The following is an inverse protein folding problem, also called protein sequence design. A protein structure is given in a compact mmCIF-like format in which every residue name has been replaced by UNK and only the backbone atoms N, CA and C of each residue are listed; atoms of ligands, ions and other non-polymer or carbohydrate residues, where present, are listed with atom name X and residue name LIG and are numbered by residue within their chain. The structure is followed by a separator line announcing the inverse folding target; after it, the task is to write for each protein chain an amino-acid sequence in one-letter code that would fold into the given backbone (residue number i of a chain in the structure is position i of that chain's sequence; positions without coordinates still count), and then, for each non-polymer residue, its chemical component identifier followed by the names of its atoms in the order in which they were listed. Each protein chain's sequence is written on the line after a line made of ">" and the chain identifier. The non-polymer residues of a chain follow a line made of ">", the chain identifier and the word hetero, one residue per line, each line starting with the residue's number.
data_IF_412683182073
#
_entry.id   IF_412683182073
#
_cell.length_a   1.000
_cell.length_b   1.000
_cell.length_c   1.000
_cell.angle_alpha   90.00
_cell.angle_beta   90.00
_cell.angle_gamma   90.00
#
_symmetry.space_group_name_H-M   'P 1'
#
loop_
_entity.id
_entity.type
_entity.pdbx_description
1 polymer ?
#
# COMPACT_ATOMS: atom_id res chain seq x y z
N UNK A 1 -10.52 63.75 20.57
CA UNK A 1 -10.81 62.18 20.54
C UNK A 1 -9.69 61.58 19.65
N UNK A 2 -8.74 61.17 20.73
CA UNK A 2 -7.40 60.89 20.22
C UNK A 2 -7.23 59.52 20.33
N UNK A 3 -6.58 59.14 18.66
CA UNK A 3 -6.61 57.97 17.84
C UNK A 3 -5.61 56.98 18.81
N UNK A 4 -5.48 55.81 19.58
CA UNK A 4 -4.75 55.28 19.95
C UNK A 4 -4.05 54.04 18.58
N UNK A 5 -3.32 54.12 18.38
CA UNK A 5 -3.00 53.73 17.00
C UNK A 5 -1.98 51.98 17.97
N UNK A 6 -2.79 50.91 17.85
CA UNK A 6 -2.06 49.76 18.72
C UNK A 6 -1.62 48.68 17.19
N UNK A 7 -0.40 49.06 17.10
CA UNK A 7 0.67 47.85 16.67
C UNK A 7 1.11 46.64 17.49
N UNK A 8 0.33 45.60 17.28
CA UNK A 8 0.77 44.52 17.92
C UNK A 8 1.49 43.78 16.99
N UNK A 9 2.98 43.96 16.91
CA UNK A 9 3.80 43.38 16.35
C UNK A 9 3.63 41.42 17.27
N UNK A 10 3.26 40.83 16.11
CA UNK A 10 3.64 39.51 16.14
C UNK A 10 4.57 38.77 16.83
N UNK A 11 5.46 39.13 17.68
CA UNK A 11 7.11 38.75 17.51
C UNK A 11 6.46 37.09 17.78
N UNK A 12 6.62 36.16 16.63
CA UNK A 12 6.53 34.91 17.43
C UNK A 12 8.68 34.22 17.14
N UNK A 13 8.51 34.07 18.59
CA UNK A 13 9.40 34.07 19.19
C UNK A 13 10.56 32.91 18.29
N UNK A 14 11.63 33.31 17.32
CA UNK A 14 12.31 32.51 16.68
C UNK A 14 13.72 32.99 17.98
N UNK A 15 13.86 32.17 18.99
CA UNK A 15 15.03 32.56 19.92
C UNK A 15 16.15 32.41 19.26
N UNK A 16 17.22 33.70 19.52
CA UNK A 16 18.09 33.32 18.13
C UNK A 16 19.20 32.58 19.08
N UNK A 17 18.82 31.84 19.91
CA UNK A 17 20.10 30.92 20.45
C UNK A 17 19.69 29.21 19.28
N UNK A 18 20.86 29.35 18.30
CA UNK A 18 20.61 28.43 17.47
C UNK A 18 19.80 26.82 17.58
N UNK A 19 18.70 26.73 17.18
CA UNK A 19 17.70 25.09 17.00
C UNK A 19 18.44 24.49 16.34
N UNK A 20 19.82 23.72 16.41
CA UNK A 20 20.04 23.01 16.02
C UNK A 20 19.96 21.59 16.46
N UNK A 21 18.94 21.58 17.56
CA UNK A 21 18.64 20.31 18.24
C UNK A 21 17.38 19.98 17.54
N UNK A 22 16.63 21.07 16.30
CA UNK A 22 15.57 20.53 15.49
C UNK A 22 16.15 19.65 14.67
N UNK A 23 17.39 19.97 14.31
CA UNK A 23 18.13 19.04 13.07
C UNK A 23 18.00 17.55 13.42
N UNK A 24 18.86 17.72 14.61
CA UNK A 24 18.44 16.11 15.18
C UNK A 24 17.48 15.39 15.02
N UNK A 25 16.06 15.88 15.34
CA UNK A 25 15.10 15.19 15.84
C UNK A 25 14.66 14.70 14.97
N UNK A 26 15.01 15.14 13.55
CA UNK A 26 14.61 14.93 12.13
C UNK A 26 14.69 13.86 11.93
N UNK A 27 15.78 13.18 12.30
CA UNK A 27 16.58 11.71 11.78
C UNK A 27 15.38 10.43 12.30
N UNK A 28 15.17 10.50 14.24
CA UNK A 28 14.19 9.67 14.16
C UNK A 28 12.59 9.15 13.78
N UNK A 29 12.48 9.51 12.29
CA UNK A 29 11.23 9.25 11.47
C UNK A 29 11.43 7.66 11.38
N UNK A 30 10.41 6.94 11.77
CA UNK A 30 10.23 5.53 11.43
C UNK A 30 9.55 5.86 9.45
N UNK A 31 10.36 4.73 9.16
CA UNK A 31 10.61 4.83 7.21
C UNK A 31 9.84 3.09 7.26
N UNK A 32 8.54 3.25 6.89
CA UNK A 32 8.03 2.07 6.50
C UNK A 32 8.34 1.72 4.91
N UNK A 33 9.05 0.78 4.81
CA UNK A 33 8.90 0.16 3.72
C UNK A 33 8.44 -0.90 3.19
N UNK A 34 7.89 -1.06 1.74
CA UNK A 34 7.46 -2.38 1.53
C UNK A 34 7.52 -3.15 0.02
N UNK A 35 7.93 -4.33 -0.06
CA UNK A 35 8.66 -5.20 -1.41
C UNK A 35 7.76 -5.89 -1.58
N UNK A 36 7.19 -6.19 -3.10
CA UNK A 36 6.66 -7.18 -3.63
C UNK A 36 7.15 -8.00 -4.79
N UNK A 37 6.68 -9.50 -4.84
CA UNK A 37 6.76 -10.12 -6.31
C UNK A 37 5.51 -10.57 -6.30
N UNK A 38 5.42 -10.43 -8.01
CA UNK A 38 4.33 -11.23 -8.28
C UNK A 38 4.94 -12.67 -9.48
N UNK A 39 4.24 -13.73 -9.41
CA UNK A 39 4.78 -15.26 -10.37
C UNK A 39 3.52 -15.14 -10.79
N UNK A 40 3.64 -15.58 -11.94
CA UNK A 40 2.53 -16.32 -12.89
C UNK A 40 3.22 -17.75 -12.85
N UNK A 41 2.21 -18.45 -12.25
CA UNK A 41 2.30 -20.16 -12.59
C UNK A 41 1.37 -20.73 -13.56
N UNK A 42 2.03 -21.40 -14.53
CA UNK A 42 1.16 -22.40 -15.17
C UNK A 42 1.74 -24.00 -15.28
N UNK A 43 1.24 -25.13 -14.68
CA UNK A 43 1.21 -26.07 -14.75
C UNK A 43 2.80 -26.98 -14.07
N UNK A 44 2.38 -26.11 -12.25
CA UNK A 44 3.92 -26.12 -11.80
C UNK A 44 4.89 -25.13 -11.68
N UNK A 45 4.98 -24.48 -13.32
CA UNK A 45 5.95 -23.59 -13.55
C UNK A 45 5.84 -22.35 -14.00
N UNK A 46 7.08 -21.70 -13.37
CA UNK A 46 7.09 -20.26 -13.38
C UNK A 46 6.85 -19.48 -15.01
N UNK A 47 5.97 -18.93 -15.28
CA UNK A 47 5.89 -18.45 -16.68
C UNK A 47 5.97 -17.12 -16.98
N UNK A 48 5.59 -15.85 -15.57
CA UNK A 48 5.79 -15.11 -15.45
C UNK A 48 6.52 -14.44 -14.09
N UNK A 49 7.33 -13.38 -13.76
CA UNK A 49 8.02 -12.88 -12.66
C UNK A 49 8.32 -11.61 -12.48
N UNK A 50 7.56 -10.67 -11.88
CA UNK A 50 7.76 -9.31 -11.59
C UNK A 50 9.10 -8.83 -11.28
N UNK A 51 9.72 -10.42 -10.48
CA UNK A 51 10.98 -9.41 -9.41
C UNK A 51 10.47 -8.66 -8.38
N UNK A 52 11.58 -8.25 -7.94
CA UNK A 52 11.36 -7.83 -6.78
C UNK A 52 11.10 -6.00 -6.86
N UNK A 53 9.92 -5.41 -6.30
CA UNK A 53 9.74 -3.95 -6.19
C UNK A 53 9.47 -3.92 -5.17
N UNK A 54 9.50 -2.60 -4.70
CA UNK A 54 9.09 -1.58 -3.86
C UNK A 54 7.53 -1.19 -3.87
N UNK A 55 7.13 -1.06 -2.86
CA UNK A 55 5.69 -1.06 -2.58
C UNK A 55 5.55 0.60 -2.60
N UNK A 56 4.73 1.41 -3.38
CA UNK A 56 4.46 3.16 -2.64
C UNK A 56 3.51 2.97 -1.34
N UNK A 57 3.84 2.82 -0.17
CA UNK A 57 2.52 3.16 0.88
C UNK A 57 2.18 4.50 0.48
N UNK A 58 0.59 4.73 0.30
CA UNK A 58 0.03 5.81 0.58
C UNK A 58 0.04 6.53 1.16
N UNK A 59 -0.70 7.76 1.70
CA UNK A 59 -0.79 8.52 2.68
C UNK A 59 -1.72 8.04 4.11
N UNK A 60 -2.77 7.91 3.39
CA UNK A 60 -4.39 7.59 3.82
C UNK A 60 -3.87 5.97 4.18
N UNK A 61 -3.46 5.40 3.61
CA UNK A 61 -2.27 3.93 4.25
C UNK A 61 -1.81 3.65 5.30
N UNK A 62 -0.77 4.82 5.25
CA UNK A 62 0.07 4.95 6.47
C UNK A 62 -0.57 5.28 7.68
N UNK A 63 -1.55 6.30 7.79
CA UNK A 63 -2.18 6.95 8.64
C UNK A 63 -3.01 5.83 9.25
N UNK A 64 -4.07 4.94 8.53
CA UNK A 64 -4.82 4.78 8.75
C UNK A 64 -4.49 2.70 9.42
N UNK A 65 -3.61 2.38 8.77
CA UNK A 65 -2.90 1.30 8.96
C UNK A 65 -1.81 1.19 10.02
N UNK A 66 -0.99 2.20 10.08
CA UNK A 66 0.29 2.27 10.88
C UNK A 66 0.09 3.05 11.97
N UNK A 67 -0.59 4.62 11.63
CA UNK A 67 -0.51 5.34 12.77
C UNK A 67 -2.00 5.05 13.58
N UNK A 68 -2.77 4.72 13.26
CA UNK A 68 -4.26 4.74 13.89
C UNK A 68 -3.73 3.51 14.85
N UNK A 69 -2.86 2.41 13.99
CA UNK A 69 -2.92 1.38 15.13
C UNK A 69 -1.65 1.26 16.46
N UNK A 70 -1.38 2.23 16.58
CA UNK A 70 0.28 2.40 17.10
C UNK A 70 -0.68 3.48 18.44
N UNK A 71 -1.35 4.02 18.00
CA UNK A 71 -2.65 4.72 18.91
C UNK A 71 -3.31 3.70 19.75
N UNK A 72 -3.65 2.50 18.91
CA UNK A 72 -4.88 1.83 19.48
C UNK A 72 -6.59 2.44 19.20
N UNK A 73 -6.34 2.84 18.06
CA UNK A 73 -7.69 3.42 17.93
C UNK A 73 -8.31 2.12 17.03
N UNK A 74 -9.78 2.12 17.03
CA UNK A 74 -10.51 1.00 17.13
C UNK A 74 -10.78 1.17 15.61
N UNK A 75 -10.79 2.29 14.87
CA UNK A 75 -10.47 2.38 13.54
C UNK A 75 -9.97 1.99 12.24
N UNK A 76 -8.96 1.77 13.37
CA UNK A 76 -7.32 1.70 12.40
C UNK A 76 -7.17 0.10 11.31
N UNK A 77 -6.74 0.25 10.77
CA UNK A 77 -6.90 -0.65 9.51
C UNK A 77 -6.04 -1.97 9.27
N UNK A 78 -5.92 -3.10 9.32
CA UNK A 78 -5.45 -4.27 8.83
C UNK A 78 -5.77 -4.66 7.65
N UNK A 79 -4.13 -5.12 7.00
CA UNK A 79 -4.27 -5.85 5.21
C UNK A 79 -4.84 -6.77 5.79
N UNK A 80 -5.88 -7.28 4.79
CA UNK A 80 -6.36 -8.89 4.78
C UNK A 80 -6.76 -9.40 3.31
N UNK A 81 -6.57 -8.62 2.62
CA UNK A 81 -6.50 -8.59 1.06
C UNK A 81 -5.30 -8.11 -0.11
N UNK A 82 -4.86 -8.98 -0.82
CA UNK A 82 -4.17 -8.35 -2.06
C UNK A 82 -5.21 -8.31 -3.38
N UNK A 83 -5.04 -7.24 -4.45
CA UNK A 83 -5.77 -6.90 -5.55
C UNK A 83 -4.58 -6.53 -6.76
N UNK A 84 -5.44 -7.17 -7.49
CA UNK A 84 -4.43 -7.27 -9.12
C UNK A 84 -5.54 -6.19 -9.88
N UNK A 85 -4.21 -5.44 -10.65
CA UNK A 85 -5.81 -4.43 -12.10
C UNK A 85 -4.14 -4.50 -13.22
N UNK A 86 -5.13 -3.82 -14.08
CA UNK A 86 -4.36 -3.52 -15.22
C UNK A 86 -3.87 -1.68 -15.36
N UNK A 87 -4.35 -0.84 -14.56
CA UNK A 87 -4.07 0.75 -14.62
C UNK A 87 -2.82 0.83 -14.20
N UNK A 88 -2.49 2.16 -13.83
CA UNK A 88 -1.32 2.70 -13.58
C UNK A 88 -0.99 2.45 -11.79
N UNK A 89 0.07 3.42 -11.21
CA UNK A 89 0.75 3.35 -9.97
C UNK A 89 -0.73 3.65 -9.11
N UNK A 90 -0.56 3.60 -7.78
CA UNK A 90 -1.78 4.38 -7.10
C UNK A 90 -1.01 5.69 -6.40
N UNK A 91 -1.57 6.64 -7.06
CA UNK A 91 -1.26 7.85 -6.00
C UNK A 91 -1.14 8.28 -4.65
N UNK A 92 -0.53 8.85 -4.20
CA UNK A 92 -0.61 9.16 -2.59
C UNK A 92 -1.47 9.23 -2.02
N UNK A 93 -2.55 10.00 -2.36
CA UNK A 93 -4.10 9.64 -1.78
C UNK A 93 -4.82 9.04 -2.49
N UNK A 94 -4.65 8.02 -2.92
CA UNK A 94 -5.81 7.15 -4.08
C UNK A 94 -6.63 5.77 -2.95
N UNK A 95 -7.37 5.54 -3.12
CA UNK A 95 -7.95 4.87 -2.01
C UNK A 95 -7.93 3.20 -2.51
N UNK A 96 -8.46 3.30 -3.73
CA UNK A 96 -8.69 2.50 -4.88
C UNK A 96 -7.01 1.96 -5.56
N UNK A 97 -7.13 0.97 -6.63
CA UNK A 97 -6.72 0.12 -7.33
C UNK A 97 -7.23 0.59 -8.66
N UNK A 98 -6.40 1.70 -9.42
CA UNK A 98 -6.90 1.41 -10.89
C UNK A 98 -6.86 0.69 -12.08
N UNK A 99 -8.20 0.44 -12.21
CA UNK A 99 -8.25 -0.99 -13.36
C UNK A 99 -8.07 -2.22 -12.34
N UNK A 100 -8.31 -1.82 -11.61
CA UNK A 100 -8.79 -3.62 -10.26
C UNK A 100 -9.34 -4.45 -10.93
N UNK A 101 -9.27 -5.72 -11.16
CA UNK A 101 -10.28 -6.69 -11.77
C UNK A 101 -11.47 -6.57 -10.90
N UNK A 102 -12.41 -6.69 -11.91
CA UNK A 102 -14.05 -6.68 -11.23
C UNK A 102 -14.41 -8.21 -10.93
N UNK A 103 -14.42 -9.18 -11.18
CA UNK A 103 -14.06 -10.26 -11.36
C UNK A 103 -14.90 -11.04 -9.71
N UNK A 104 -15.30 -12.37 -9.97
CA UNK A 104 -15.80 -13.15 -8.51
C UNK A 104 -14.78 -13.29 -7.59
N UNK A 105 -13.36 -13.01 -7.64
CA UNK A 105 -12.08 -13.18 -6.62
C UNK A 105 -11.62 -12.11 -6.88
N UNK A 106 -11.55 -11.08 -7.38
CA UNK A 106 -10.73 -9.38 -7.31
C UNK A 106 -10.00 -9.45 -6.49
N UNK A 107 -10.18 -9.91 -5.31
CA UNK A 107 -9.21 -9.60 -4.12
C UNK A 107 -8.51 -11.28 -4.05
N UNK A 108 -7.58 -11.21 -3.57
CA UNK A 108 -7.34 -12.55 -2.52
C UNK A 108 -6.82 -12.39 -1.02
N UNK A 109 -7.72 -13.14 -0.63
CA UNK A 109 -7.11 -13.04 1.16
C UNK A 109 -5.58 -13.42 1.10
N UNK A 110 -5.20 -12.83 1.99
CA UNK A 110 -3.72 -12.57 2.21
C UNK A 110 -3.62 -13.45 3.56
N UNK A 111 -2.43 -14.44 3.58
CA UNK A 111 -1.83 -15.47 4.52
C UNK A 111 -0.88 -14.08 5.56
N UNK A 112 -0.74 -13.97 6.71
CA UNK A 112 -0.31 -13.16 7.13
C UNK A 112 1.23 -14.07 8.11
N UNK A 113 2.70 -13.56 8.24
CA UNK A 113 3.69 -14.41 9.03
C UNK A 113 3.96 -12.94 9.19
N UNK A 114 4.79 -13.41 10.50
CA UNK A 114 5.77 -12.04 11.19
C UNK A 114 6.45 -13.17 12.11
N UNK A 115 7.68 -12.58 11.92
CA UNK A 115 8.52 -13.59 13.23
C UNK A 115 9.20 -13.01 14.00
N UNK A 116 9.36 -12.97 15.60
CA UNK A 116 9.69 -12.59 16.64
C UNK A 116 11.06 -11.56 16.71
N UNK A 117 11.91 -12.39 15.88
CA UNK A 117 13.47 -12.04 15.22
C UNK A 117 13.51 -10.66 14.33
N UNK A 118 12.36 -10.41 13.41
CA UNK A 118 12.47 -9.38 12.07
C UNK A 118 11.22 -8.37 12.40
N UNK A 119 11.22 -6.78 11.89
CA UNK A 119 10.66 -6.14 11.77
C UNK A 119 9.23 -6.85 10.64
N UNK A 120 9.57 -7.39 10.01
CA UNK A 120 8.47 -7.50 8.61
C UNK A 120 7.91 -8.54 8.75
N UNK A 121 6.51 -8.10 8.15
CA UNK A 121 5.14 -8.94 7.73
C UNK A 121 5.41 -9.40 6.21
N UNK A 122 4.83 -10.65 6.21
CA UNK A 122 5.09 -11.02 5.20
C UNK A 122 3.43 -11.59 4.87
N UNK A 123 2.98 -11.20 3.84
CA UNK A 123 2.15 -11.30 3.14
C UNK A 123 2.09 -12.60 2.11
N UNK A 124 1.35 -13.17 1.95
CA UNK A 124 1.12 -14.06 0.68
C UNK A 124 0.09 -14.36 0.50
N UNK A 125 -0.40 -13.87 -0.94
CA UNK A 125 -1.83 -14.76 -1.54
C UNK A 125 -1.54 -15.44 -2.75
N UNK A 126 -2.59 -16.31 -2.98
CA UNK A 126 -2.59 -16.94 -4.33
C UNK A 126 -3.78 -16.55 -5.17
N UNK A 127 -3.91 -16.21 -6.66
CA UNK A 127 -5.11 -16.30 -7.44
C UNK A 127 -5.50 -17.08 -7.86
N UNK A 128 -5.85 -18.41 -7.57
CA UNK A 128 -6.11 -19.54 -8.11
C UNK A 128 -6.45 -19.51 -9.61
N UNK A 129 -6.32 -20.42 -10.63
CA UNK A 129 -6.97 -20.29 -11.99
C UNK A 129 -8.34 -20.76 -11.78
N UNK A 130 -8.37 -21.90 -11.28
CA UNK A 130 -9.88 -22.23 -10.88
C UNK A 130 -10.61 -21.64 -9.97
N UNK A 131 -10.50 -20.46 -9.47
CA UNK A 131 -11.25 -19.22 -9.00
C UNK A 131 -11.89 -18.10 -10.04
N UNK A 132 -11.73 -18.47 -11.68
CA UNK A 132 -11.90 -17.26 -12.47
C UNK A 132 -11.80 -16.18 -12.29
N UNK A 133 -10.47 -15.96 -11.60
CA UNK A 133 -10.33 -14.47 -11.65
C UNK A 133 -9.98 -13.45 -12.33
N UNK A 134 -9.93 -13.94 -13.42
CA UNK A 134 -9.79 -13.71 -15.01
C UNK A 134 -10.28 -14.28 -15.68
N UNK A 135 -11.16 -13.84 -16.76
CA UNK A 135 -12.11 -14.42 -17.26
C UNK A 135 -11.73 -14.52 -19.28
N UNK A 136 -10.99 -13.61 -19.36
CA UNK A 136 -10.07 -13.53 -20.90
C UNK A 136 -8.83 -13.56 -20.21
N UNK A 137 -7.79 -13.83 -21.30
CA UNK A 137 -6.50 -13.18 -21.03
C UNK A 137 -6.41 -11.88 -20.69
N UNK A 138 -5.90 -11.32 -19.89
CA UNK A 138 -5.46 -9.79 -19.44
C UNK A 138 -4.22 -9.74 -18.79
N UNK A 139 -3.84 -8.23 -19.54
CA UNK A 139 -2.22 -7.52 -18.89
C UNK A 139 -2.03 -7.32 -17.90
N UNK A 140 -1.56 -7.67 -16.92
CA UNK A 140 -1.68 -7.52 -15.53
C UNK A 140 -0.76 -6.74 -15.08
N UNK A 141 -0.98 -5.26 -14.55
CA UNK A 141 0.55 -3.83 -14.16
C UNK A 141 0.23 -3.53 -12.58
N UNK A 142 -0.51 -3.55 -12.22
CA UNK A 142 -0.53 -2.91 -10.81
C UNK A 142 -0.86 -4.04 -9.75
N UNK A 143 -0.40 -3.68 -8.45
CA UNK A 143 -1.01 -4.26 -7.36
C UNK A 143 -1.32 -3.41 -6.12
N UNK A 144 -2.13 -4.13 -5.47
CA UNK A 144 -2.74 -3.08 -4.07
C UNK A 144 -2.89 -3.91 -2.49
N UNK A 145 -2.12 -3.60 -1.93
CA UNK A 145 -3.13 -4.43 -0.46
C UNK A 145 -4.14 -3.63 0.05
N UNK A 146 -5.38 -4.41 1.00
CA UNK A 146 -6.25 -4.19 0.91
C UNK A 146 -6.99 -4.43 2.83
N UNK A 147 -7.88 -3.83 3.04
CA UNK A 147 -8.52 -4.03 4.63
C UNK A 147 -9.69 -4.89 4.12
N UNK A 148 -10.28 -5.03 2.77
CA UNK A 148 -11.51 -5.48 2.70
C UNK A 148 -11.72 -6.46 1.24
N UNK A 149 -12.20 -7.50 1.14
CA UNK A 149 -12.33 -8.31 -0.17
C UNK A 149 -13.26 -7.76 -1.40
N UNK A 150 -14.17 -7.01 -0.90
CA UNK A 150 -15.03 -5.90 -1.72
C UNK A 150 -14.22 -5.08 -2.36
N UNK A 151 -14.29 -5.40 -3.84
CA UNK A 151 -13.88 -3.96 -4.77
C UNK A 151 -14.42 -2.96 -4.62
N UNK A 152 -13.70 -1.86 -5.07
CA UNK A 152 -14.31 -0.56 -5.19
C UNK A 152 -14.85 0.00 -3.35
N UNK A 153 -14.14 -1.11 -2.20
CA UNK A 153 -14.34 -0.40 -1.08
C UNK A 153 -13.20 -0.71 -0.05
N UNK A 154 -13.35 0.14 0.59
CA UNK A 154 -12.11 -0.23 1.88
C UNK A 154 -10.98 1.14 1.31
N UNK A 155 -9.97 0.92 1.67
CA UNK A 155 -8.59 1.78 1.79
C UNK A 155 -7.37 0.85 1.21
N UNK A 156 -6.71 1.92 0.34
CA UNK A 156 -5.38 1.01 0.12
C UNK A 156 -4.28 1.28 0.91
N UNK A 157 -3.81 0.21 1.34
CA UNK A 157 -2.63 0.81 2.12
C UNK A 157 -1.29 1.12 1.11
N UNK A 158 -0.73 0.21 0.98
CA UNK A 158 0.54 0.38 -0.51
C UNK A 158 0.28 -0.29 -1.64
N UNK A 159 0.70 -0.06 -2.95
CA UNK A 159 0.72 -0.54 -3.63
C UNK A 159 1.57 -0.03 -5.25
N UNK A 160 2.19 -0.74 -6.23
CA UNK A 160 2.74 0.08 -7.19
C UNK A 160 2.45 -0.71 -8.77
N UNK A 161 3.23 -0.43 -9.44
CA UNK A 161 3.11 -1.00 -10.89
C UNK A 161 4.91 -1.84 -10.98
N UNK A 162 4.27 -3.01 -11.72
CA UNK A 162 5.31 -3.39 -12.08
C UNK A 162 5.70 -3.80 -13.67
N UNK A 163 6.14 -4.49 -14.39
CA UNK A 163 6.15 -4.81 -15.70
C UNK A 163 4.68 -5.69 -16.34
N UNK A 164 4.94 -5.31 -17.12
CA UNK A 164 3.28 -5.78 -17.96
C UNK A 164 3.46 -7.46 -17.61
N UNK A 165 2.51 -8.19 -17.53
CA UNK A 165 2.71 -9.49 -17.57
C UNK A 165 1.01 -10.22 -17.64
N UNK A 166 1.46 -10.95 -18.80
CA UNK A 166 0.30 -11.30 -19.30
C UNK A 166 -0.46 -12.76 -19.04
N UNK A 167 -1.33 -12.63 -18.39
CA UNK A 167 -2.23 -13.86 -17.34
C UNK A 167 -3.36 -14.39 -18.27
N UNK A 168 -3.52 -15.50 -18.60
CA UNK A 168 -4.39 -16.77 -19.15
C UNK A 168 -5.27 -17.28 -18.13
N UNK A 169 -6.65 -17.62 -18.61
CA UNK A 169 -7.71 -18.21 -17.42
C UNK A 169 -7.02 -19.62 -16.31
N UNK A 170 -6.17 -20.20 -17.07
CA UNK A 170 -5.03 -21.22 -17.35
C UNK A 170 -4.11 -20.67 -16.04
N UNK A 171 -4.11 -19.83 -15.71
CA UNK A 171 -2.72 -19.05 -14.64
C UNK A 171 -3.06 -19.38 -13.04
N UNK A 172 -1.90 -19.87 -12.44
CA UNK A 172 -2.28 -19.07 -10.80
C UNK A 172 -1.12 -17.30 -11.06
N UNK A 173 -1.78 -16.73 -10.10
CA UNK A 173 -0.66 -15.37 -9.48
C UNK A 173 -0.45 -15.77 -8.45
N UNK A 174 0.56 -16.23 -7.79
CA UNK A 174 1.12 -15.85 -6.12
C UNK A 174 1.77 -14.75 -5.88
N UNK A 175 1.79 -14.07 -5.08
CA UNK A 175 2.22 -12.78 -4.47
C UNK A 175 2.71 -13.06 -3.08
N UNK A 176 3.41 -12.55 -3.01
CA UNK A 176 4.97 -12.35 -1.79
C UNK A 176 5.02 -10.46 -1.47
#
# INVERSE_FOLDING_TARGET
>A
MSAEKLTAENNWGLTSDGDLDQLDRATDAIKARGFYRVQIEEDGKIVGDSGWHENQVVNLGFNQYLVLSLMGDGSAKNVTHVALGTGTEPGAAATSLEGELEQTSSRAAVTTATSSSSKRARFTATFASNSSFVSTTMTLKNIGLFNTSAATTGTIFSGNTYATSTCATNQNVNIT
#
